data_IF_817121635579
#
_entry.id   IF_817121635579
#
_cell.length_a   1.000
_cell.length_b   1.000
_cell.length_c   1.000
_cell.angle_alpha   90.00
_cell.angle_beta   90.00
_cell.angle_gamma   90.00
#
_symmetry.space_group_name_H-M   'P 1'
#
loop_
_entity.id
_entity.type
_entity.pdbx_description
1 polymer ?
#
# COMPACT_ATOMS: atom_id res chain seq x y z
N UNK A 1 -44.30 10.42 -19.09
CA UNK A 1 -44.47 12.01 -19.10
C UNK A 1 -44.29 12.39 -18.00
N UNK A 2 -43.31 12.97 -17.21
CA UNK A 2 -42.75 13.48 -16.20
C UNK A 2 -43.56 14.93 -16.04
N UNK A 3 -44.09 15.48 -15.37
CA UNK A 3 -44.55 16.53 -14.98
C UNK A 3 -44.02 17.07 -13.18
N UNK A 4 -42.97 17.65 -12.87
CA UNK A 4 -42.36 18.65 -11.95
C UNK A 4 -43.49 19.00 -11.19
N UNK A 5 -43.27 18.60 -9.61
CA UNK A 5 -43.60 19.55 -8.61
C UNK A 5 -42.93 20.19 -7.94
N UNK A 6 -43.02 21.56 -8.27
CA UNK A 6 -42.09 22.48 -7.37
C UNK A 6 -42.87 22.67 -5.93
N UNK A 7 -41.73 22.60 -5.05
CA UNK A 7 -42.22 22.92 -3.91
C UNK A 7 -41.03 23.52 -2.52
N UNK A 8 -40.37 25.05 -3.40
CA UNK A 8 -39.50 25.68 -2.30
C UNK A 8 -39.90 25.18 -0.98
N UNK A 9 -38.96 25.40 0.14
CA UNK A 9 -38.94 25.49 1.27
C UNK A 9 -37.32 25.36 1.94
N UNK A 10 -36.91 26.90 1.23
CA UNK A 10 -35.74 27.14 2.22
C UNK A 10 -35.87 27.43 3.62
N UNK A 11 -36.10 26.45 4.42
CA UNK A 11 -35.93 27.20 6.13
C UNK A 11 -34.72 27.75 6.46
N UNK A 12 -34.65 29.30 6.28
CA UNK A 12 -33.36 29.67 7.30
C UNK A 12 -34.06 29.73 8.81
N UNK A 13 -33.09 28.88 9.19
CA UNK A 13 -32.83 28.90 10.31
C UNK A 13 -31.54 30.00 10.50
N UNK A 14 -31.85 30.87 10.86
CA UNK A 14 -31.34 32.18 11.81
C UNK A 14 -30.49 31.67 13.05
N UNK A 15 -29.57 30.94 13.98
CA UNK A 15 -29.20 30.84 14.73
C UNK A 15 -29.18 32.49 15.69
N UNK A 16 -29.10 32.44 16.91
CA UNK A 16 -29.34 34.01 17.74
C UNK A 16 -27.28 33.91 17.67
N UNK A 17 -27.00 35.16 17.26
CA UNK A 17 -25.68 35.59 17.17
C UNK A 17 -25.45 35.82 18.48
N UNK A 18 -25.13 35.12 19.49
CA UNK A 18 -24.31 35.54 21.14
C UNK A 18 -23.91 36.62 20.82
N UNK A 19 -23.57 37.90 21.03
CA UNK A 19 -22.70 39.13 21.14
C UNK A 19 -21.53 38.32 22.13
N UNK A 20 -20.11 38.46 22.10
CA UNK A 20 -19.35 38.25 22.82
C UNK A 20 -18.94 39.82 23.00
N UNK A 21 -18.70 39.14 24.29
CA UNK A 21 -18.31 40.52 25.68
C UNK A 21 -17.05 41.10 25.13
N UNK A 22 -17.17 42.17 25.28
CA UNK A 22 -16.30 43.31 24.93
C UNK A 22 -14.69 42.97 26.33
N UNK A 23 -13.92 42.20 25.71
CA UNK A 23 -12.48 42.10 26.74
C UNK A 23 -11.76 43.23 26.11
N UNK A 24 -12.08 44.24 27.30
CA UNK A 24 -11.22 45.30 27.58
C UNK A 24 -9.26 45.31 27.17
N UNK A 25 -9.29 45.31 26.03
CA UNK A 25 -7.51 45.12 25.51
C UNK A 25 -6.52 45.66 26.86
N UNK A 26 -5.81 44.75 26.79
CA UNK A 26 -4.41 45.04 27.89
C UNK A 26 -3.56 46.08 27.45
N UNK A 27 -3.44 47.20 28.18
CA UNK A 27 -2.42 48.14 28.10
C UNK A 27 -1.10 47.90 27.33
N UNK A 28 -0.92 48.82 26.29
CA UNK A 28 0.36 48.89 25.26
C UNK A 28 1.46 48.38 26.19
N UNK A 29 1.77 47.15 25.80
CA UNK A 29 2.92 46.62 26.43
C UNK A 29 4.16 47.92 26.08
N UNK A 30 4.94 48.13 26.78
CA UNK A 30 6.19 48.99 26.24
C UNK A 30 6.62 48.35 25.23
N UNK A 31 6.63 49.63 23.95
CA UNK A 31 7.70 49.58 22.90
C UNK A 31 8.92 49.12 22.70
N UNK A 32 9.37 47.55 22.97
CA UNK A 32 10.45 47.09 22.87
C UNK A 32 11.30 47.38 21.87
N UNK A 33 11.84 48.26 21.35
CA UNK A 33 12.26 48.51 20.67
C UNK A 33 13.55 47.59 20.24
N UNK A 34 13.35 46.61 19.50
CA UNK A 34 14.06 46.01 18.83
C UNK A 34 15.19 46.36 17.81
N UNK A 35 16.40 46.93 18.02
CA UNK A 35 17.27 47.08 17.25
C UNK A 35 17.94 46.07 16.29
N UNK A 36 17.30 46.34 15.15
CA UNK A 36 17.12 45.89 13.84
C UNK A 36 18.76 45.42 13.58
N UNK A 37 19.43 44.36 14.17
CA UNK A 37 20.28 44.14 13.46
C UNK A 37 20.41 43.40 12.38
N UNK A 38 21.41 44.31 11.42
CA UNK A 38 21.20 44.25 10.10
C UNK A 38 20.82 42.74 9.57
N UNK A 39 19.69 42.68 8.49
CA UNK A 39 19.57 41.33 8.08
C UNK A 39 21.01 41.68 7.07
N UNK A 40 21.79 40.98 6.94
CA UNK A 40 22.31 40.39 5.88
C UNK A 40 21.91 39.62 4.78
N UNK A 41 21.99 39.89 3.31
CA UNK A 41 21.02 39.24 2.72
C UNK A 41 21.08 37.93 2.79
N UNK A 42 19.86 37.51 2.76
CA UNK A 42 19.85 35.91 2.68
C UNK A 42 19.18 35.58 1.15
N UNK A 43 20.02 35.62 0.41
CA UNK A 43 19.97 35.24 -0.79
C UNK A 43 18.78 34.11 -1.38
N UNK A 44 17.73 34.25 -1.68
CA UNK A 44 16.56 33.05 -1.88
C UNK A 44 17.08 31.98 -2.28
N UNK A 45 17.79 30.81 -2.20
CA UNK A 45 18.06 29.80 -3.29
C UNK A 45 16.85 29.80 -4.65
N UNK A 46 17.60 29.65 -5.62
CA UNK A 46 16.58 29.95 -7.24
C UNK A 46 15.52 28.70 -6.98
N UNK A 47 14.45 28.65 -7.40
CA UNK A 47 13.28 27.63 -7.18
C UNK A 47 14.20 26.24 -8.05
N UNK A 48 14.89 26.37 -9.10
CA UNK A 48 15.40 25.36 -10.09
C UNK A 48 16.49 24.14 -8.69
N UNK A 49 17.38 24.97 -7.94
CA UNK A 49 18.22 24.35 -7.29
C UNK A 49 17.67 23.37 -6.39
N UNK A 50 16.39 24.54 -5.62
CA UNK A 50 15.35 23.41 -4.63
C UNK A 50 14.60 22.58 -5.16
N UNK A 51 14.23 22.63 -5.95
CA UNK A 51 13.84 21.26 -6.63
C UNK A 51 14.31 20.49 -6.99
N UNK A 52 15.65 20.52 -7.51
CA UNK A 52 16.58 19.83 -7.92
C UNK A 52 16.46 18.77 -6.39
N UNK A 53 17.57 19.18 -5.13
CA UNK A 53 17.81 19.16 -3.95
C UNK A 53 16.50 17.75 -3.53
N UNK A 54 14.85 18.45 -3.54
CA UNK A 54 13.85 17.65 -3.42
C UNK A 54 13.90 16.37 -4.16
N UNK A 55 13.70 16.67 -6.05
CA UNK A 55 14.21 15.53 -6.48
C UNK A 55 15.01 14.14 -5.84
N UNK A 56 16.29 14.77 -5.60
CA UNK A 56 17.21 13.67 -5.02
C UNK A 56 17.08 12.80 -3.55
N UNK A 57 16.65 13.68 -2.88
CA UNK A 57 16.05 13.54 -1.53
C UNK A 57 14.40 12.48 -1.84
N UNK A 58 13.51 12.56 -2.71
CA UNK A 58 12.55 11.93 -2.93
C UNK A 58 13.20 10.72 -3.97
N UNK A 59 13.66 10.98 -4.74
CA UNK A 59 14.80 9.62 -4.68
C UNK A 59 14.96 8.59 -4.59
N UNK A 60 16.11 9.07 -3.68
CA UNK A 60 16.50 7.83 -2.88
C UNK A 60 15.76 7.39 -1.59
N UNK A 61 14.44 7.90 -1.20
CA UNK A 61 13.77 7.37 -0.69
C UNK A 61 12.56 6.24 -1.48
N UNK A 62 12.40 6.89 -2.50
CA UNK A 62 11.42 6.32 -3.54
C UNK A 62 12.50 4.68 -3.89
N UNK A 63 13.41 4.69 -4.04
CA UNK A 63 14.58 4.12 -4.27
C UNK A 63 14.65 2.73 -3.51
N UNK A 64 14.89 3.36 -2.21
CA UNK A 64 14.91 2.06 -1.13
C UNK A 64 13.65 1.75 -0.90
N UNK A 65 12.18 2.44 -0.90
CA UNK A 65 11.18 1.29 -0.73
C UNK A 65 10.76 0.70 -2.29
N UNK A 66 11.14 1.11 -3.21
CA UNK A 66 10.51 0.02 -4.31
C UNK A 66 11.85 -1.12 -4.27
N UNK A 67 13.13 -1.15 -4.15
CA UNK A 67 14.01 -2.32 -3.18
C UNK A 67 13.49 -2.92 -2.25
N UNK A 68 13.04 -2.70 -1.69
CA UNK A 68 12.47 -3.18 -0.22
C UNK A 68 11.59 -4.32 -0.67
N UNK A 69 10.77 -4.01 -1.42
CA UNK A 69 9.42 -4.16 -1.80
C UNK A 69 9.54 -5.66 -3.15
N UNK A 70 10.47 -5.25 -4.19
CA UNK A 70 11.33 -6.19 -4.93
C UNK A 70 11.81 -7.41 -3.99
N UNK A 71 12.60 -6.99 -3.00
CA UNK A 71 13.25 -8.14 -2.47
C UNK A 71 12.31 -9.22 -1.35
N UNK A 72 11.67 -8.32 -1.01
CA UNK A 72 10.32 -9.21 -0.18
C UNK A 72 9.25 -10.27 -1.15
N UNK A 73 8.86 -9.60 -2.09
CA UNK A 73 8.57 -10.55 -3.30
C UNK A 73 9.26 -11.37 -3.62
N UNK A 74 10.40 -11.27 -4.09
CA UNK A 74 11.48 -12.19 -4.03
C UNK A 74 11.99 -13.26 -3.46
N UNK A 75 11.75 -12.48 -2.33
CA UNK A 75 11.91 -14.06 -0.98
C UNK A 75 11.15 -15.20 -0.99
N UNK A 76 9.67 -14.33 -1.48
CA UNK A 76 8.25 -15.20 -1.27
C UNK A 76 8.43 -16.37 -2.26
N UNK A 77 8.55 -15.82 -3.60
CA UNK A 77 8.72 -16.30 -4.67
C UNK A 77 9.85 -17.59 -4.88
N UNK A 78 11.06 -16.93 -4.24
CA UNK A 78 12.31 -18.31 -3.73
C UNK A 78 11.35 -19.37 -3.40
N UNK A 79 10.95 -19.11 -2.31
CA UNK A 79 10.74 -20.15 -1.00
C UNK A 79 9.37 -20.64 -1.64
N UNK A 80 8.30 -20.04 -2.34
CA UNK A 80 7.22 -20.94 -2.97
C UNK A 80 7.66 -21.84 -4.17
N UNK A 81 8.99 -21.30 -4.64
CA UNK A 81 9.10 -22.71 -5.91
C UNK A 81 9.60 -23.54 -5.48
N UNK A 82 10.51 -23.36 -4.17
CA UNK A 82 11.28 -24.75 -3.58
C UNK A 82 10.45 -25.60 -3.23
N UNK A 83 8.88 -25.26 -2.42
CA UNK A 83 8.06 -25.87 -1.96
C UNK A 83 7.51 -26.59 -2.73
N UNK A 84 6.71 -25.70 -3.99
CA UNK A 84 6.23 -27.04 -4.87
C UNK A 84 7.45 -27.85 -5.79
N UNK A 85 8.59 -27.88 -5.59
CA UNK A 85 9.43 -29.25 -6.25
C UNK A 85 9.34 -30.19 -4.91
N UNK A 86 9.20 -29.60 -3.83
CA UNK A 86 9.35 -30.59 -2.73
C UNK A 86 8.38 -30.46 -2.03
N UNK A 87 7.34 -31.45 -1.85
CA UNK A 87 5.97 -31.35 -1.25
C UNK A 87 5.98 -31.99 0.00
N UNK A 88 7.20 -32.91 0.29
CA UNK A 88 7.09 -33.43 1.55
C UNK A 88 7.22 -32.98 2.57
N UNK A 89 7.71 -31.91 2.91
CA UNK A 89 7.99 -30.98 3.71
C UNK A 89 7.07 -29.43 3.87
N UNK A 90 5.65 -29.53 2.97
CA UNK A 90 5.02 -28.38 2.88
C UNK A 90 4.29 -27.46 4.22
N UNK A 91 4.18 -28.78 4.88
CA UNK A 91 2.99 -28.06 6.60
C UNK A 91 4.06 -27.41 7.23
N UNK A 92 5.38 -27.68 7.42
CA UNK A 92 6.02 -26.96 8.60
C UNK A 92 6.39 -25.89 8.09
N UNK A 93 6.74 -25.45 6.22
CA UNK A 93 6.99 -24.46 5.92
C UNK A 93 5.66 -23.60 6.02
N UNK A 94 4.98 -23.61 5.49
CA UNK A 94 3.31 -22.41 5.60
C UNK A 94 3.90 -21.60 6.61
N UNK A 95 4.09 -22.06 7.73
CA UNK A 95 4.02 -20.35 8.75
C UNK A 95 4.98 -19.92 8.28
N UNK A 96 6.01 -20.01 7.69
CA UNK A 96 7.06 -19.14 7.60
C UNK A 96 7.21 -18.45 5.87
N UNK A 97 6.20 -19.39 5.53
CA UNK A 97 5.46 -18.54 3.99
C UNK A 97 4.73 -17.13 4.36
N UNK A 98 3.91 -17.54 5.46
CA UNK A 98 2.90 -16.59 5.78
C UNK A 98 3.08 -15.38 6.31
N UNK A 99 4.66 -15.89 7.29
CA UNK A 99 5.45 -14.44 8.15
C UNK A 99 5.74 -13.58 6.88
N UNK A 100 6.44 -14.21 5.83
CA UNK A 100 6.88 -13.04 4.65
C UNK A 100 5.93 -12.80 3.46
N UNK A 101 4.67 -13.60 3.71
CA UNK A 101 3.48 -12.69 2.89
C UNK A 101 3.34 -11.53 3.31
N UNK A 102 3.02 -11.30 4.87
CA UNK A 102 2.66 -10.49 5.79
C UNK A 102 3.68 -9.07 5.46
N UNK A 103 4.71 -9.30 5.70
CA UNK A 103 5.79 -8.25 5.23
C UNK A 103 5.68 -8.07 4.17
N UNK A 104 5.68 -8.93 3.24
CA UNK A 104 5.45 -8.20 1.66
C UNK A 104 4.64 -7.03 1.60
N UNK A 105 3.24 -7.50 2.48
CA UNK A 105 1.93 -6.73 2.32
C UNK A 105 1.83 -5.70 3.05
N UNK A 106 2.77 -5.41 4.21
CA UNK A 106 3.22 -4.42 5.12
C UNK A 106 3.84 -3.30 4.00
N UNK A 107 4.70 -3.88 3.50
CA UNK A 107 5.56 -3.05 2.87
C UNK A 107 5.32 -2.40 1.43
N UNK A 108 4.41 -3.19 0.90
CA UNK A 108 3.50 -2.89 -0.49
C UNK A 108 2.04 -1.64 -0.13
N UNK A 109 1.53 -1.94 1.06
CA UNK A 109 0.10 -1.02 1.24
C UNK A 109 1.04 0.26 1.94
N UNK A 110 2.20 0.49 2.72
CA UNK A 110 3.03 1.34 3.55
C UNK A 110 3.51 2.15 2.49
N UNK A 111 3.81 1.73 1.14
CA UNK A 111 4.32 2.35 -0.18
C UNK A 111 3.18 2.85 -0.89
N UNK A 112 2.00 2.43 -0.90
CA UNK A 112 0.81 2.58 -1.80
C UNK A 112 0.32 3.73 -0.91
N UNK A 113 0.02 3.88 0.44
CA UNK A 113 -0.52 4.83 0.90
C UNK A 113 0.48 6.05 1.11
N UNK A 114 1.93 6.10 0.92
CA UNK A 114 2.67 7.05 0.69
C UNK A 114 3.38 7.73 -0.77
N UNK A 115 2.37 7.34 -1.34
CA UNK A 115 2.26 7.59 -2.99
C UNK A 115 3.74 7.09 -3.80
N UNK A 116 4.32 6.04 -3.20
CA UNK A 116 5.01 5.52 -4.17
C UNK A 116 5.24 4.90 -5.26
N UNK A 117 4.00 4.10 -5.14
CA UNK A 117 3.49 3.42 -6.32
C UNK A 117 1.71 3.51 -6.82
N UNK A 118 1.37 4.00 -7.24
CA UNK A 118 -0.27 3.79 -7.55
C UNK A 118 -0.52 2.36 -7.25
N UNK A 119 -2.14 2.48 -6.47
CA UNK A 119 -3.10 1.90 -5.84
C UNK A 119 -2.94 0.54 -6.51
N UNK A 120 -2.96 0.67 -8.01
CA UNK A 120 -3.76 -0.28 -8.89
C UNK A 120 -2.03 -1.30 -9.08
N UNK A 121 -0.81 -0.49 -9.09
CA UNK A 121 0.30 -1.20 -9.28
C UNK A 121 0.44 -2.21 -7.83
N UNK A 122 0.17 -1.65 -6.78
CA UNK A 122 -0.19 -2.25 -5.30
C UNK A 122 -0.92 -3.69 -5.43
N UNK A 123 -2.15 -3.58 -6.10
CA UNK A 123 -3.11 -4.32 -6.09
C UNK A 123 -2.58 -5.40 -7.05
N UNK A 124 -1.93 -5.25 -8.15
CA UNK A 124 -1.32 -6.44 -9.01
C UNK A 124 -0.02 -7.39 -8.42
N UNK A 125 0.91 -6.40 -7.57
CA UNK A 125 1.47 -7.12 -6.98
C UNK A 125 1.25 -7.90 -5.60
N UNK A 126 -0.05 -7.63 -4.92
CA UNK A 126 -0.69 -8.90 -4.12
C UNK A 126 -1.29 -9.61 -4.59
N UNK A 127 -2.32 -9.76 -5.83
CA UNK A 127 -2.84 -10.29 -6.53
C UNK A 127 -1.37 -11.52 -6.82
N UNK A 128 -0.32 -10.99 -7.18
CA UNK A 128 0.84 -11.75 -7.36
C UNK A 128 1.04 -12.80 -6.25
N UNK A 129 1.53 -12.24 -5.39
CA UNK A 129 1.91 -13.05 -3.99
C UNK A 129 0.85 -13.90 -3.66
N UNK A 130 -0.45 -13.97 -4.05
CA UNK A 130 -1.45 -14.11 -3.17
C UNK A 130 -1.52 -15.45 -4.53
N UNK A 131 -1.69 -15.42 -5.82
CA UNK A 131 -1.46 -16.81 -6.69
C UNK A 131 -0.25 -17.36 -6.08
N UNK A 132 0.85 -17.60 -5.40
CA UNK A 132 2.22 -18.25 -5.62
C UNK A 132 1.79 -18.74 -3.96
N UNK A 133 1.27 -17.91 -3.16
CA UNK A 133 0.77 -18.98 -1.72
C UNK A 133 0.09 -19.73 -1.94
N UNK A 134 -1.28 -19.47 -3.30
CA UNK A 134 -2.20 -20.66 -3.42
C UNK A 134 -2.21 -21.85 -4.00
N UNK A 135 -0.65 -21.45 -4.83
CA UNK A 135 0.03 -22.65 -6.01
C UNK A 135 0.51 -23.42 -4.83
N UNK A 136 1.09 -23.30 -3.68
CA UNK A 136 2.00 -23.80 -2.60
C UNK A 136 0.54 -24.76 -2.07
N UNK A 137 -0.19 -24.10 -1.53
CA UNK A 137 -1.25 -24.87 -0.84
C UNK A 137 -2.10 -25.94 -2.01
N UNK A 138 -2.31 -25.68 -3.15
CA UNK A 138 -2.80 -26.74 -4.20
C UNK A 138 -1.62 -27.86 -3.60
N UNK A 139 -0.22 -27.16 -4.08
CA UNK A 139 0.83 -28.46 -4.26
C UNK A 139 0.90 -29.66 -2.79
N UNK A 140 0.59 -28.92 -2.06
CA UNK A 140 0.69 -29.19 -0.80
C UNK A 140 -0.68 -30.30 -0.45
N UNK A 141 -1.68 -29.85 -0.88
CA UNK A 141 -2.63 -30.78 -1.13
C UNK A 141 -3.89 -30.18 0.14
N UNK A 142 -3.23 -28.86 0.44
CA UNK A 142 -3.86 -28.71 2.01
C UNK A 142 -5.68 -27.57 1.36
N UNK A 143 -5.78 -27.53 0.15
CA UNK A 143 -6.50 -26.41 -0.82
C UNK A 143 -6.74 -27.03 -1.87
N UNK A 144 -8.50 -27.65 -2.44
CA UNK A 144 -9.24 -27.72 -3.43
C UNK A 144 -10.02 -26.41 -3.92
N UNK A 145 -9.10 -25.52 -4.84
CA UNK A 145 -10.33 -24.72 -5.55
C UNK A 145 -11.53 -25.34 -6.12
N UNK A 146 -12.92 -24.72 -5.83
CA UNK A 146 -13.81 -24.72 -6.50
C UNK A 146 -13.69 -24.41 -8.08
N UNK A 147 -14.86 -24.72 -8.85
CA UNK A 147 -14.65 -24.96 -10.53
C UNK A 147 -14.59 -23.27 -10.97
N UNK A 148 -15.07 -22.23 -10.56
CA UNK A 148 -15.19 -21.06 -10.51
C UNK A 148 -14.53 -20.42 -10.30
N UNK A 149 -13.35 -20.55 -9.57
CA UNK A 149 -12.11 -19.84 -8.85
C UNK A 149 -11.03 -19.99 -9.98
N UNK A 150 -10.25 -18.84 -10.12
CA UNK A 150 -9.18 -18.56 -11.16
C UNK A 150 -7.83 -19.62 -10.86
N UNK A 151 -8.39 -20.23 -9.59
CA UNK A 151 -6.92 -21.08 -9.32
C UNK A 151 -7.38 -22.57 -10.24
N UNK A 152 -8.41 -22.80 -10.02
CA UNK A 152 -9.24 -24.41 -10.87
C UNK A 152 -8.59 -24.75 -11.75
N UNK A 153 -8.14 -24.62 -12.96
CA UNK A 153 -7.29 -24.61 -13.92
C UNK A 153 -5.88 -24.83 -13.58
N UNK A 154 -5.45 -24.39 -12.75
CA UNK A 154 -4.07 -24.78 -11.61
C UNK A 154 -3.95 -26.38 -11.14
N UNK A 155 -4.72 -26.13 -10.13
CA UNK A 155 -5.58 -27.59 -9.33
C UNK A 155 -5.00 -28.85 -10.47
N UNK A 156 -6.30 -28.71 -11.45
CA UNK A 156 -5.95 -29.87 -12.39
C UNK A 156 -5.15 -30.36 -13.13
N UNK A 157 -4.26 -29.06 -13.83
CA UNK A 157 -2.63 -29.47 -13.93
C UNK A 157 -1.95 -30.37 -13.43
N UNK A 158 -1.97 -29.61 -11.94
CA UNK A 158 -1.38 -30.74 -10.73
C UNK A 158 -1.25 -32.15 -10.36
N UNK A 159 -3.12 -32.26 -10.63
CA UNK A 159 -3.76 -33.40 -10.32
C UNK A 159 -3.19 -34.26 -11.79
N UNK A 160 -3.37 -33.68 -13.33
CA UNK A 160 -3.35 -34.42 -14.07
C UNK A 160 -2.06 -34.75 -13.77
N UNK A 161 -0.36 -33.74 -13.72
CA UNK A 161 0.81 -34.56 -13.30
C UNK A 161 1.34 -35.11 -12.43
N UNK A 162 0.24 -35.49 -10.90
CA UNK A 162 0.86 -36.38 -9.62
C UNK A 162 -0.41 -37.76 -10.46
N UNK A 163 -1.37 -37.75 -11.21
CA UNK A 163 -1.59 -38.95 -12.25
C UNK A 163 -0.75 -39.59 -12.90
N UNK A 164 -0.24 -38.68 -13.82
CA UNK A 164 0.75 -38.91 -14.86
C UNK A 164 2.32 -39.55 -14.04
N UNK A 165 2.42 -39.06 -12.71
CA UNK A 165 3.73 -39.59 -12.22
C UNK A 165 3.36 -40.94 -11.54
N UNK A 166 2.22 -41.03 -11.29
CA UNK A 166 1.50 -42.48 -10.75
C UNK A 166 1.21 -43.99 -11.58
N UNK A 167 1.07 -43.20 -12.93
CA UNK A 167 0.81 -44.24 -14.18
C UNK A 167 2.32 -44.61 -14.70
N UNK A 168 3.16 -43.54 -14.40
CA UNK A 168 4.79 -43.65 -14.67
C UNK A 168 5.31 -44.86 -13.59
N UNK A 169 4.91 -45.18 -12.59
CA UNK A 169 5.42 -45.87 -11.33
C UNK A 169 5.10 -47.41 -11.45
N UNK A 170 4.18 -47.50 -12.15
CA UNK A 170 3.24 -49.08 -12.36
C UNK A 170 3.99 -49.40 -13.62
#
# INVERSE_FOLDING_TARGET
>A
MLAKASSSMRMTGLAPRVSPAAVVAPSRRSAVQVVAAEAQNKKRTPQPVKRAQLAEERRMSNKGRKSAIATRIKKVLKLSETLVKAPEGAAEQVPALEKLVAEAYKEIDTAAVKGVIHANTAARRKARVARYKQQVLISAGLYTPAPEQPGFAFYQRVQAAKAKAAGAAN
#
